data_IF_507857606492
#
_entry.id   IF_507857606492
#
_cell.length_a   1.000
_cell.length_b   1.000
_cell.length_c   1.000
_cell.angle_alpha   90.00
_cell.angle_beta   90.00
_cell.angle_gamma   90.00
#
_symmetry.space_group_name_H-M   'P 1'
#
loop_
_entity.id
_entity.type
_entity.pdbx_description
1 polymer ?
#
# COMPACT_ATOMS: atom_id res chain seq x y z
N UNK A 1 17.91 4.47 1.40
CA UNK A 1 16.42 4.65 1.64
C UNK A 1 16.81 5.37 2.91
N UNK A 2 15.57 6.35 3.12
CA UNK A 2 15.24 6.77 4.57
C UNK A 2 13.75 6.66 5.07
N UNK A 3 13.83 7.38 6.27
CA UNK A 3 12.36 7.09 7.38
C UNK A 3 12.83 7.80 8.05
N UNK A 4 11.91 8.99 7.76
CA UNK A 4 12.02 10.41 8.75
C UNK A 4 10.80 10.66 9.07
N UNK A 5 10.79 10.73 10.34
CA UNK A 5 9.61 11.75 10.93
C UNK A 5 10.16 13.27 11.30
N UNK A 6 8.53 13.82 11.63
CA UNK A 6 8.28 15.14 11.87
C UNK A 6 9.06 15.53 13.20
N UNK A 7 9.87 16.56 13.59
CA UNK A 7 10.39 17.36 14.28
C UNK A 7 9.37 17.09 16.12
N UNK A 8 8.42 17.03 15.45
CA UNK A 8 7.45 17.06 16.99
C UNK A 8 6.88 16.23 17.20
N UNK A 9 7.41 15.09 16.61
CA UNK A 9 7.14 13.30 17.14
C UNK A 9 7.97 13.31 18.15
N UNK A 10 7.51 11.99 19.42
CA UNK A 10 8.94 11.67 19.62
C UNK A 10 9.97 10.79 18.88
N UNK A 11 11.03 10.88 19.11
CA UNK A 11 12.05 10.13 18.15
C UNK A 11 13.02 9.62 19.20
N UNK A 12 13.25 8.40 18.93
CA UNK A 12 14.24 6.75 19.20
C UNK A 12 14.51 6.10 18.22
N UNK A 13 15.59 6.55 17.37
CA UNK A 13 16.49 5.50 16.52
C UNK A 13 16.24 4.29 16.88
N UNK A 14 16.37 3.98 17.95
CA UNK A 14 16.67 1.99 18.23
C UNK A 14 15.31 1.84 17.93
N UNK A 15 14.30 2.29 18.89
CA UNK A 15 12.56 1.96 18.58
C UNK A 15 12.29 1.77 17.41
N UNK A 16 13.19 2.81 16.77
CA UNK A 16 12.59 2.76 15.29
C UNK A 16 13.16 1.56 14.30
N UNK A 17 14.40 1.45 14.25
CA UNK A 17 14.84 0.20 13.73
C UNK A 17 14.56 -0.98 14.13
N UNK A 18 14.68 -1.25 15.53
CA UNK A 18 13.91 -2.26 15.90
C UNK A 18 11.91 -2.51 15.53
N UNK A 19 11.57 -1.59 14.78
CA UNK A 19 10.14 -1.63 14.58
C UNK A 19 9.82 -1.95 13.10
N UNK A 20 11.20 -1.47 11.99
CA UNK A 20 11.00 -1.32 10.89
C UNK A 20 11.76 -2.50 10.33
N UNK A 21 12.90 -2.99 11.05
CA UNK A 21 13.60 -3.99 10.48
C UNK A 21 14.32 -5.13 11.62
N UNK A 22 14.87 -4.80 12.56
CA UNK A 22 15.21 -5.81 13.75
C UNK A 22 14.63 -6.66 14.13
N UNK A 23 12.85 -6.43 14.62
CA UNK A 23 12.40 -7.16 15.33
C UNK A 23 12.42 -8.50 14.50
N UNK A 24 12.39 -8.45 12.92
CA UNK A 24 12.45 -9.56 12.36
C UNK A 24 13.44 -10.94 12.52
N UNK A 25 14.54 -10.29 13.43
CA UNK A 25 15.45 -11.55 13.97
C UNK A 25 16.55 -11.81 12.72
N UNK A 26 16.68 -13.03 12.61
CA UNK A 26 17.18 -13.62 11.64
C UNK A 26 16.24 -14.52 10.19
N UNK A 27 15.36 -13.94 10.00
CA UNK A 27 14.48 -14.62 8.85
C UNK A 27 15.27 -14.54 7.60
N UNK A 28 15.50 -15.49 7.03
CA UNK A 28 16.19 -15.70 5.70
C UNK A 28 14.91 -15.70 4.78
N UNK A 29 15.59 -14.55 3.44
CA UNK A 29 14.93 -14.37 2.29
C UNK A 29 15.74 -15.36 0.84
N UNK A 30 14.35 -15.74 0.32
CA UNK A 30 15.17 -16.04 -0.98
C UNK A 30 15.46 -14.60 -1.91
N UNK A 31 16.61 -14.77 -2.67
CA UNK A 31 16.98 -14.33 -3.55
C UNK A 31 15.46 -13.76 -4.50
N UNK A 32 15.39 -12.61 -5.27
CA UNK A 32 16.06 -11.26 -4.70
C UNK A 32 15.94 -10.86 -3.61
N UNK A 33 15.45 -11.04 -2.61
CA UNK A 33 14.51 -10.43 -1.56
C UNK A 33 15.36 -10.25 -0.33
N UNK A 34 15.27 -9.23 0.09
CA UNK A 34 16.37 -8.65 1.46
C UNK A 34 16.09 -8.07 2.85
N UNK A 35 16.25 -7.62 3.53
CA UNK A 35 16.34 -7.49 4.41
C UNK A 35 16.71 -5.76 3.69
N UNK A 36 15.60 -4.80 3.88
CA UNK A 36 16.16 -3.25 3.25
C UNK A 36 16.63 -2.54 4.95
N UNK A 37 18.45 -1.80 5.09
CA UNK A 37 18.07 -1.55 6.03
C UNK A 37 18.07 -0.19 5.87
N UNK A 38 17.06 0.92 6.47
CA UNK A 38 16.80 2.05 6.34
C UNK A 38 17.20 3.19 7.33
N UNK A 39 18.07 4.37 6.78
CA UNK A 39 18.41 5.29 7.32
C UNK A 39 17.62 5.78 8.16
N UNK A 40 17.30 5.87 9.49
CA UNK A 40 16.44 6.34 10.28
C UNK A 40 16.85 7.76 10.16
N UNK A 41 15.59 8.93 10.25
CA UNK A 41 16.02 10.41 10.86
C UNK A 41 14.54 11.03 11.49
N UNK A 42 15.09 12.27 11.93
CA UNK A 42 14.05 13.27 12.13
C UNK A 42 14.28 14.85 11.18
N UNK A 43 13.16 14.94 10.87
CA UNK A 43 13.02 16.49 10.21
C UNK A 43 13.19 17.38 11.09
N UNK A 44 13.88 18.73 10.61
CA UNK A 44 14.25 19.96 11.27
C UNK A 44 12.69 20.83 10.97
N UNK A 45 12.43 20.31 9.99
CA UNK A 45 11.03 21.34 9.33
C UNK A 45 9.74 20.80 10.30
N UNK A 46 9.31 22.22 10.60
CA UNK A 46 8.22 21.97 11.66
C UNK A 46 6.71 22.23 10.90
N UNK A 47 5.82 20.85 11.22
CA UNK A 47 4.56 21.17 10.45
C UNK A 47 3.97 21.92 11.41
N UNK A 48 2.65 23.04 10.69
CA UNK A 48 2.21 23.82 11.78
C UNK A 48 0.84 23.22 12.19
N UNK A 49 0.51 21.90 11.37
CA UNK A 49 -0.31 21.11 11.91
C UNK A 49 0.13 19.98 11.98
N UNK A 50 1.00 19.95 13.03
CA UNK A 50 1.26 18.43 13.41
C UNK A 50 0.48 18.27 14.64
N UNK A 51 0.35 16.94 15.06
CA UNK A 51 -0.26 15.85 16.15
C UNK A 51 -0.26 17.02 17.64
N UNK A 52 -1.57 16.97 18.33
CA UNK A 52 -1.56 17.84 19.52
C UNK A 52 -2.73 17.28 20.35
N UNK A 53 -2.27 16.99 22.01
CA UNK A 53 -3.39 17.01 22.57
C UNK A 53 -4.84 17.41 22.34
N UNK A 54 -4.82 18.81 21.86
CA UNK A 54 -6.16 20.04 21.85
C UNK A 54 -6.39 19.63 19.86
N UNK A 55 -5.96 18.72 19.21
CA UNK A 55 -6.46 18.57 17.85
C UNK A 55 -6.88 17.52 17.69
N UNK A 56 -7.93 17.37 17.01
CA UNK A 56 -8.70 15.83 16.38
C UNK A 56 -8.13 15.72 15.07
N UNK A 57 -7.98 14.26 14.47
CA UNK A 57 -7.82 14.21 13.14
C UNK A 57 -8.87 14.59 12.48
N UNK A 58 -8.59 14.60 11.27
CA UNK A 58 -9.79 14.89 10.56
C UNK A 58 -10.13 13.36 9.65
N UNK A 59 -11.15 13.43 9.62
CA UNK A 59 -11.76 11.34 8.90
C UNK A 59 -11.06 11.92 7.27
N UNK A 60 -10.75 12.66 6.94
CA UNK A 60 -10.10 12.93 5.51
C UNK A 60 -8.51 12.44 5.35
N UNK A 61 -8.56 12.02 4.08
CA UNK A 61 -7.28 11.88 3.57
C UNK A 61 -7.07 12.49 2.07
N UNK A 62 -5.82 12.99 2.31
CA UNK A 62 -5.46 13.12 0.71
C UNK A 62 -4.16 12.46 0.64
N UNK A 63 -4.61 12.64 -1.19
CA UNK A 63 -3.40 11.58 -1.69
C UNK A 63 -3.07 12.29 -3.09
N UNK A 64 -1.83 12.82 -3.38
CA UNK A 64 -0.99 13.27 -4.42
C UNK A 64 -0.34 12.27 -4.87
N UNK A 65 -0.22 12.77 -6.50
CA UNK A 65 1.15 11.71 -7.11
C UNK A 65 1.03 12.50 -8.12
N UNK A 66 2.47 12.98 -8.56
CA UNK A 66 3.25 13.78 -9.78
C UNK A 66 3.39 12.43 -11.06
N UNK A 67 2.13 12.93 -12.27
CA UNK A 67 1.52 12.51 -13.36
C UNK A 67 2.06 13.63 -14.34
N UNK A 68 2.49 13.38 -15.13
CA UNK A 68 3.04 14.31 -16.08
C UNK A 68 2.77 16.00 -15.38
N UNK A 69 2.47 17.32 -15.91
CA UNK A 69 2.88 18.32 -15.68
C UNK A 69 1.61 18.84 -14.61
N UNK A 70 0.32 18.42 -14.17
CA UNK A 70 -0.81 18.83 -13.01
C UNK A 70 -0.67 17.97 -12.37
N UNK A 71 0.08 16.58 -11.89
CA UNK A 71 0.14 15.69 -11.15
C UNK A 71 -1.67 15.33 -10.61
N UNK A 72 -2.07 14.77 -10.13
CA UNK A 72 -3.16 14.33 -9.77
C UNK A 72 -3.13 14.14 -7.68
N UNK A 73 -4.54 15.01 -7.73
CA UNK A 73 -5.10 15.19 -6.21
C UNK A 73 -6.13 14.72 -6.21
N UNK A 74 -6.41 13.53 -5.14
CA UNK A 74 -7.49 13.40 -4.74
C UNK A 74 -8.15 13.15 -3.19
N UNK A 75 -8.94 13.94 -2.73
CA UNK A 75 -9.12 13.73 -0.98
C UNK A 75 -10.63 12.63 -1.22
N UNK A 76 -10.30 11.85 -0.15
CA UNK A 76 -11.26 11.06 0.60
C UNK A 76 -12.05 11.48 2.25
N UNK A 77 -12.80 11.05 1.72
CA UNK A 77 -13.63 11.13 3.50
C UNK A 77 -14.53 9.55 3.73
N UNK A 78 -13.79 8.64 4.72
CA UNK A 78 -14.45 7.67 5.39
C UNK A 78 -14.28 6.59 4.13
N UNK A 79 -12.73 6.57 3.39
CA UNK A 79 -12.51 5.78 2.53
C UNK A 79 -12.95 5.94 1.17
N UNK A 80 -13.76 7.37 0.98
CA UNK A 80 -14.97 7.52 -0.44
C UNK A 80 -14.14 8.70 -1.12
N UNK A 81 -14.21 8.78 -2.40
CA UNK A 81 -13.93 9.66 -2.87
C UNK A 81 -15.09 11.07 -2.28
N UNK A 82 -14.58 12.64 -2.08
CA UNK A 82 -14.91 13.70 -1.53
C UNK A 82 -16.00 13.60 -2.86
N UNK A 83 -17.13 13.97 -2.20
CA UNK A 83 -18.63 14.89 -2.86
C UNK A 83 -19.29 13.80 -3.38
N UNK A 84 -18.96 12.19 -2.87
CA UNK A 84 -19.84 11.20 -2.98
C UNK A 84 -21.15 11.17 -2.76
N UNK A 85 -22.22 10.95 -3.54
CA UNK A 85 -23.45 11.15 -3.14
C UNK A 85 -23.78 9.39 -2.83
N UNK A 86 -25.19 9.40 -1.95
CA UNK A 86 -25.88 8.07 -1.62
C UNK A 86 -26.12 7.35 -3.05
N UNK A 87 -26.34 8.14 -4.40
CA UNK A 87 -26.53 7.55 -5.83
C UNK A 87 -25.60 7.08 -6.02
N UNK A 88 -24.24 7.48 -6.01
CA UNK A 88 -23.46 7.09 -6.57
C UNK A 88 -22.16 6.21 -6.03
N UNK A 89 -22.77 5.64 -5.01
CA UNK A 89 -21.87 5.03 -3.82
C UNK A 89 -21.20 4.12 -3.82
N UNK A 90 -22.33 3.26 -5.05
CA UNK A 90 -21.77 2.13 -5.47
C UNK A 90 -20.81 1.98 -7.12
N UNK A 91 -21.17 3.40 -7.47
CA UNK A 91 -20.59 3.66 -8.64
C UNK A 91 -18.67 3.89 -9.26
N UNK A 92 -18.19 3.89 -10.02
CA UNK A 92 -16.90 4.10 -10.56
C UNK A 92 -16.38 5.64 -9.63
N UNK A 93 -17.46 6.22 -9.71
CA UNK A 93 -17.39 7.70 -9.79
C UNK A 93 -16.83 7.69 -7.81
N UNK A 94 -17.22 6.89 -6.79
CA UNK A 94 -16.48 6.70 -5.80
C UNK A 94 -15.91 5.93 -5.34
N UNK A 95 -15.05 5.50 -6.54
CA UNK A 95 -13.93 4.51 -6.17
C UNK A 95 -12.28 5.62 -6.23
N UNK A 96 -11.39 5.31 -4.89
CA UNK A 96 -10.45 6.35 -5.12
C UNK A 96 -9.47 5.45 -6.11
N UNK A 97 -8.43 6.29 -6.71
CA UNK A 97 -7.79 5.73 -7.52
C UNK A 97 -6.94 4.92 -6.70
N UNK A 98 -6.39 5.06 -5.77
CA UNK A 98 -5.78 4.29 -4.58
C UNK A 98 -6.21 2.82 -4.18
N UNK A 99 -7.59 2.36 -4.42
CA UNK A 99 -8.45 1.36 -4.18
C UNK A 99 -7.93 0.29 -4.49
N UNK A 100 -7.88 -1.02 -4.39
CA UNK A 100 -7.23 -2.34 -4.92
C UNK A 100 -8.01 -2.59 -6.35
N UNK A 101 -9.15 -2.03 -6.97
CA UNK A 101 -9.35 -2.15 -7.93
C UNK A 101 -9.37 -1.39 -8.43
N UNK A 102 -9.06 0.14 -8.94
CA UNK A 102 -8.64 0.65 -9.79
C UNK A 102 -6.68 0.64 -9.89
N UNK A 103 -5.91 0.02 -9.07
CA UNK A 103 -4.70 -0.60 -9.20
C UNK A 103 -4.41 -1.52 -10.08
N UNK A 104 -5.59 -2.20 -9.76
CA UNK A 104 -5.50 -3.53 -10.10
C UNK A 104 -6.04 -3.50 -11.74
N UNK A 105 -6.88 -2.75 -12.40
CA UNK A 105 -7.10 -2.32 -13.17
C UNK A 105 -5.65 -2.29 -14.32
N UNK A 106 -5.49 -0.56 -13.95
CA UNK A 106 -4.10 0.19 -13.87
C UNK A 106 -3.16 -0.81 -14.12
N UNK A 107 -2.84 -2.17 -13.55
CA UNK A 107 -1.73 -2.88 -13.83
C UNK A 107 -2.11 -3.71 -15.18
N UNK A 108 -3.55 -4.76 -15.34
CA UNK A 108 -3.91 -5.55 -16.36
C UNK A 108 -3.63 -4.45 -17.39
N UNK A 109 -4.26 -2.95 -17.72
CA UNK A 109 -3.78 -2.55 -18.87
C UNK A 109 -2.41 -2.14 -19.28
N UNK A 110 -1.55 -2.12 -18.31
CA UNK A 110 0.21 -1.95 -18.63
C UNK A 110 0.75 -3.49 -18.89
N UNK A 111 0.30 -4.28 -18.18
CA UNK A 111 1.01 -5.68 -18.52
C UNK A 111 0.48 -5.53 -20.13
N UNK A 112 -1.20 -5.54 -20.51
CA UNK A 112 -1.79 -5.15 -21.78
C UNK A 112 -1.00 -4.89 -23.33
N UNK A 113 -0.41 -3.73 -22.60
CA UNK A 113 0.43 -2.38 -23.05
C UNK A 113 1.71 -3.13 -23.45
N UNK A 114 2.24 -3.77 -22.57
CA UNK A 114 3.19 -4.20 -22.40
C UNK A 114 3.88 -5.71 -23.23
N UNK A 115 2.31 -5.95 -23.55
CA UNK A 115 2.17 -7.69 -24.34
C UNK A 115 2.74 -8.52 -23.12
N UNK A 116 2.27 -8.46 -22.13
CA UNK A 116 3.36 -9.31 -21.08
C UNK A 116 1.95 -10.20 -20.15
N UNK A 117 1.59 -11.61 -20.40
CA UNK A 117 0.69 -12.41 -20.00
C UNK A 117 1.61 -13.27 -18.95
N UNK A 118 0.47 -13.59 -17.52
CA UNK A 118 0.63 -13.94 -16.26
C UNK A 118 0.74 -15.51 -16.56
N UNK A 119 -0.46 -15.70 -17.36
CA UNK A 119 -0.72 -17.14 -17.17
C UNK A 119 -0.59 -17.40 -18.85
N UNK A 120 -0.09 -18.71 -19.00
CA UNK A 120 -0.47 -19.03 -20.59
C UNK A 120 -1.64 -19.27 -21.41
N UNK A 121 -2.48 -19.77 -20.15
CA UNK A 121 -3.76 -20.75 -20.48
C UNK A 121 -5.12 -19.60 -20.23
N UNK A 122 -4.60 -18.30 -19.54
CA UNK A 122 -5.90 -17.49 -19.77
C UNK A 122 -5.26 -16.22 -19.63
N UNK A 123 -6.42 -14.92 -20.39
CA UNK A 123 -6.30 -13.59 -20.27
C UNK A 123 -6.26 -12.55 -19.38
N UNK A 124 -5.03 -12.11 -19.16
CA UNK A 124 -4.94 -11.27 -17.81
C UNK A 124 -6.35 -10.51 -17.25
N UNK A 125 -6.89 -10.05 -18.71
CA UNK A 125 -8.40 -9.41 -18.08
C UNK A 125 -9.38 -10.49 -17.34
N UNK A 126 -9.15 -11.80 -17.44
CA UNK A 126 -10.14 -13.09 -16.63
C UNK A 126 -9.68 -13.17 -15.60
N UNK A 127 -7.98 -13.00 -14.95
CA UNK A 127 -7.99 -12.91 -13.74
C UNK A 127 -8.41 -12.01 -12.65
N UNK A 128 -8.67 -12.93 -11.64
CA UNK A 128 -9.18 -12.45 -10.08
C UNK A 128 -7.93 -11.96 -9.87
N UNK A 129 -8.09 -10.87 -8.58
CA UNK A 129 -7.23 -10.06 -7.89
C UNK A 129 -6.19 -11.04 -7.13
N UNK A 130 -6.51 -11.93 -6.35
CA UNK A 130 -5.86 -13.26 -6.24
C UNK A 130 -4.99 -13.88 -6.74
N UNK A 131 -5.61 -14.13 -7.78
CA UNK A 131 -5.03 -15.35 -8.52
C UNK A 131 -3.68 -14.68 -9.36
N UNK A 132 -4.23 -13.30 -9.96
CA UNK A 132 -2.70 -12.60 -10.81
C UNK A 132 -1.83 -12.22 -9.42
N UNK A 133 -2.31 -12.28 -8.40
CA UNK A 133 -1.39 -11.85 -7.51
C UNK A 133 -0.60 -13.28 -6.54
N UNK A 134 -1.23 -14.51 -7.49
CA UNK A 134 -0.43 -16.04 -6.50
C UNK A 134 0.48 -16.44 -7.26
N UNK A 135 0.49 -15.30 -9.04
CA UNK A 135 1.88 -15.70 -9.99
C UNK A 135 3.00 -15.87 -9.11
N UNK A 136 3.28 -14.70 -8.53
CA UNK A 136 4.81 -14.20 -7.83
C UNK A 136 4.64 -15.04 -7.05
N UNK A 137 5.00 -16.08 -6.97
CA UNK A 137 5.42 -17.39 -5.86
C UNK A 137 6.39 -16.76 -5.18
N UNK A 138 7.57 -16.57 -5.48
CA UNK A 138 8.60 -16.19 -4.73
C UNK A 138 8.48 -14.84 -4.00
N UNK A 139 7.93 -13.93 -4.38
CA UNK A 139 7.27 -12.78 -3.05
C UNK A 139 6.32 -13.66 -2.00
N UNK A 140 5.44 -14.38 -2.54
CA UNK A 140 4.16 -14.95 -1.55
C UNK A 140 4.95 -16.12 -0.65
N UNK A 141 6.31 -16.67 -0.81
CA UNK A 141 6.89 -17.37 -0.64
C UNK A 141 7.62 -16.85 0.86
N UNK A 142 8.27 -15.70 0.28
CA UNK A 142 8.96 -14.75 1.36
C UNK A 142 8.04 -14.13 2.14
N UNK A 143 6.62 -13.52 1.75
CA UNK A 143 5.97 -12.87 2.12
C UNK A 143 4.82 -13.63 3.86
N UNK A 144 5.04 -15.06 3.16
CA UNK A 144 4.60 -16.22 4.30
C UNK A 144 5.70 -16.31 4.94
N UNK A 145 6.69 -16.28 5.12
CA UNK A 145 8.02 -16.63 6.09
C UNK A 145 8.02 -15.64 6.81
N UNK A 146 7.98 -14.08 5.79
CA UNK A 146 7.76 -13.20 7.12
C UNK A 146 6.91 -12.96 8.22
N UNK A 147 5.66 -13.56 7.90
CA UNK A 147 4.49 -13.35 8.51
C UNK A 147 4.84 -14.20 9.70
N UNK A 148 5.09 -15.86 9.37
CA UNK A 148 5.42 -16.56 10.25
C UNK A 148 6.32 -16.04 11.72
N UNK A 149 7.13 -15.31 11.38
CA UNK A 149 8.47 -14.79 12.17
C UNK A 149 7.60 -13.96 13.12
N UNK A 150 6.37 -13.36 12.89
CA UNK A 150 5.37 -12.64 14.03
C UNK A 150 4.50 -13.61 14.71
N UNK A 151 4.38 -13.97 15.66
CA UNK A 151 4.08 -14.36 16.99
C UNK A 151 2.46 -14.91 16.23
N UNK A 152 1.99 -13.73 15.51
CA UNK A 152 -0.01 -14.07 15.07
C UNK A 152 0.50 -12.58 13.87
N UNK A 153 -0.25 -13.16 12.72
CA UNK A 153 -0.25 -11.72 12.01
C UNK A 153 -2.17 -11.90 11.11
N UNK A 154 -2.40 -10.69 11.65
CA UNK A 154 -3.95 -10.59 11.11
C UNK A 154 -4.56 -11.09 9.67
N UNK A 155 -5.56 -11.61 9.03
CA UNK A 155 -5.52 -11.78 8.01
C UNK A 155 -7.42 -11.55 7.37
N UNK A 156 -7.82 -11.00 6.80
CA UNK A 156 -8.57 -10.13 6.29
C UNK A 156 -9.19 -11.30 5.51
N UNK A 157 -10.28 -11.78 5.36
CA UNK A 157 -11.41 -12.88 4.71
C UNK A 157 -10.88 -12.69 2.80
N UNK A 158 -10.29 -13.88 2.16
CA UNK A 158 -10.15 -14.43 1.20
C UNK A 158 -11.20 -13.52 0.12
N UNK A 159 -12.34 -13.64 0.19
CA UNK A 159 -13.62 -13.22 -0.64
C UNK A 159 -13.45 -11.80 -0.98
N UNK A 160 -12.50 -11.02 -0.19
CA UNK A 160 -12.50 -9.71 -0.49
C UNK A 160 -11.44 -9.61 -1.42
N UNK A 161 -10.93 -10.56 -2.01
CA UNK A 161 -9.52 -10.64 -2.78
C UNK A 161 -10.13 -11.26 -4.12
N UNK A 162 -11.59 -11.94 -3.79
CA UNK A 162 -11.79 -12.63 -5.35
C UNK A 162 -12.44 -11.64 -6.26
N UNK A 163 -12.17 -10.91 -6.96
CA UNK A 163 -12.65 -9.97 -8.14
C UNK A 163 -11.64 -9.76 -9.19
N UNK A 164 -12.64 -9.61 -10.67
CA UNK A 164 -12.01 -9.05 -11.47
C UNK A 164 -12.00 -7.69 -12.11
N UNK A 165 -11.47 -7.31 -13.06
CA UNK A 165 -11.29 -5.75 -13.69
C UNK A 165 -11.87 -5.70 -14.97
#
# INVERSE_FOLDING_TARGET
STFTIDQNTPFDEDALKRALYDRLGTVSLSFPFERHILQCGQATINFPFGKSEEKQPSPDSISWFSIGNDGFLEVAVDGKKQGTTKKNMHSVKAQLKICKLQIFNAFITKLDECNIRLCSDVENKNLTYIAAKNVCKGYNDNWRNLKDSFGVWTSKQSTLLDFTV
#
